data_IF_595575623311
#
_entry.id   IF_595575623311
#
_cell.length_a   1.000
_cell.length_b   1.000
_cell.length_c   1.000
_cell.angle_alpha   90.00
_cell.angle_beta   90.00
_cell.angle_gamma   90.00
#
_symmetry.space_group_name_H-M   'P 1'
#
loop_
_entity.id
_entity.type
_entity.pdbx_description
1 polymer ?
#
# COMPACT_ATOMS: atom_id res chain seq x y z
N UNK A 1 -7.12 -13.48 -25.12
CA UNK A 1 -6.95 -13.19 -24.23
C UNK A 1 -5.79 -12.92 -24.77
N UNK A 2 -5.28 -11.45 -24.92
CA UNK A 2 -3.69 -10.71 -25.11
C UNK A 2 -2.61 -11.19 -23.47
N UNK A 3 -1.92 -12.02 -23.95
CA UNK A 3 -0.82 -12.32 -23.14
C UNK A 3 -0.78 -11.54 -22.43
N UNK A 4 -0.95 -12.24 -21.06
CA UNK A 4 0.06 -11.22 -20.17
C UNK A 4 1.22 -11.63 -20.25
N UNK A 5 1.81 -10.08 -20.22
CA UNK A 5 3.56 -9.89 -20.41
C UNK A 5 4.30 -11.21 -20.31
N UNK A 6 4.70 -11.45 -21.06
CA UNK A 6 5.64 -12.91 -20.97
C UNK A 6 6.92 -12.93 -19.98
N UNK A 7 7.29 -11.09 -19.77
CA UNK A 7 8.32 -10.78 -18.71
C UNK A 7 8.23 -9.49 -17.63
N UNK A 8 7.96 -10.31 -16.92
CA UNK A 8 8.22 -9.16 -15.69
C UNK A 8 8.55 -7.25 -16.54
N UNK A 9 7.93 -6.86 -15.91
CA UNK A 9 7.91 -5.43 -15.86
C UNK A 9 9.33 -5.08 -15.33
N UNK A 10 10.15 -5.60 -14.11
CA UNK A 10 11.40 -5.54 -14.04
C UNK A 10 12.64 -5.81 -14.94
N UNK A 11 12.32 -7.03 -15.84
CA UNK A 11 12.97 -7.70 -16.96
C UNK A 11 12.76 -6.72 -17.73
N UNK A 12 11.71 -5.76 -18.31
CA UNK A 12 11.88 -5.00 -19.39
C UNK A 12 12.61 -3.61 -18.70
N UNK A 13 12.75 -3.15 -17.66
CA UNK A 13 13.06 -1.93 -17.24
C UNK A 13 14.78 -1.65 -17.26
N UNK A 14 15.08 -3.32 -16.80
CA UNK A 14 16.50 -3.06 -17.02
C UNK A 14 17.35 -2.97 -18.43
N UNK A 15 16.43 -3.59 -19.37
CA UNK A 15 17.12 -3.37 -20.58
C UNK A 15 16.67 -1.60 -21.17
N UNK A 16 16.26 -0.98 -20.30
CA UNK A 16 16.11 0.45 -20.70
C UNK A 16 16.72 1.67 -19.48
N UNK A 17 17.36 1.20 -18.99
CA UNK A 17 18.19 2.04 -18.29
C UNK A 17 17.36 1.91 -16.56
N UNK A 18 16.27 1.44 -16.07
CA UNK A 18 15.70 1.27 -15.39
C UNK A 18 16.80 0.45 -14.14
N UNK A 19 16.14 0.82 -12.93
CA UNK A 19 16.83 -0.25 -11.52
C UNK A 19 15.81 -0.74 -10.61
N UNK A 20 16.42 -1.62 -10.35
CA UNK A 20 15.80 -2.46 -9.22
C UNK A 20 16.77 -2.54 -8.02
N UNK A 21 16.39 -2.56 -6.84
CA UNK A 21 17.32 -2.55 -5.48
C UNK A 21 16.26 -3.35 -4.05
N UNK A 22 16.91 -4.06 -3.45
CA UNK A 22 16.39 -4.81 -2.45
C UNK A 22 16.25 -3.51 -0.86
N UNK A 23 15.54 -3.35 -0.49
CA UNK A 23 14.91 -2.53 0.62
C UNK A 23 15.36 -3.08 1.88
N UNK A 24 16.76 -3.10 2.56
CA UNK A 24 17.53 -3.56 3.42
C UNK A 24 17.40 -2.51 4.88
N UNK A 25 16.94 -3.21 5.71
CA UNK A 25 17.05 -2.02 6.67
C UNK A 25 18.04 -2.82 7.80
N UNK A 26 19.21 -2.06 7.53
CA UNK A 26 20.48 -2.29 8.48
C UNK A 26 20.23 -2.45 10.02
N UNK A 27 20.60 -3.15 10.70
CA UNK A 27 20.66 -3.40 11.99
C UNK A 27 18.97 -3.46 12.62
N UNK A 28 17.98 -3.79 11.77
CA UNK A 28 17.37 -5.07 12.34
C UNK A 28 17.81 -6.29 12.81
N UNK A 29 17.22 -6.49 13.40
CA UNK A 29 17.97 -7.79 13.79
C UNK A 29 17.10 -8.85 13.08
N UNK A 30 18.07 -9.45 12.35
CA UNK A 30 17.20 -10.03 11.29
C UNK A 30 17.36 -11.31 12.35
N UNK A 31 15.42 -11.65 12.60
CA UNK A 31 15.39 -12.65 13.25
C UNK A 31 14.38 -13.39 12.25
N UNK A 32 14.84 -13.50 11.11
CA UNK A 32 14.20 -14.39 9.84
C UNK A 32 13.08 -13.63 9.16
N UNK A 33 12.57 -12.65 10.13
CA UNK A 33 11.36 -12.32 9.50
C UNK A 33 11.46 -10.98 8.42
N UNK A 34 10.12 -11.26 7.15
CA UNK A 34 10.82 -10.36 6.24
C UNK A 34 10.26 -9.31 6.48
N UNK A 35 10.51 -8.12 5.60
CA UNK A 35 10.58 -6.61 5.23
C UNK A 35 9.74 -6.58 4.03
N UNK A 36 8.12 -6.10 4.24
CA UNK A 36 7.99 -6.16 2.60
C UNK A 36 6.90 -5.32 2.88
N UNK A 37 6.08 -4.82 1.70
CA UNK A 37 5.02 -3.89 1.20
C UNK A 37 5.10 -2.47 1.86
N UNK A 38 6.49 -2.00 1.06
CA UNK A 38 6.86 -1.04 1.68
C UNK A 38 6.71 0.39 0.91
N UNK A 39 6.11 1.51 1.84
CA UNK A 39 5.59 2.93 1.07
C UNK A 39 6.57 4.03 0.88
N UNK A 40 7.21 4.69 -0.12
CA UNK A 40 7.73 5.82 -0.24
C UNK A 40 6.86 6.88 -0.07
N UNK A 41 7.41 8.18 0.09
CA UNK A 41 6.85 9.30 0.12
C UNK A 41 8.22 10.61 -0.31
N UNK A 42 7.66 11.27 -1.14
CA UNK A 42 8.76 12.22 -1.37
C UNK A 42 8.22 14.32 -0.77
N UNK A 43 9.16 14.63 0.12
CA UNK A 43 8.80 16.28 0.30
C UNK A 43 8.62 16.48 -1.01
N UNK A 44 8.00 17.03 -1.67
CA UNK A 44 8.17 18.23 -2.83
C UNK A 44 9.01 19.37 -2.71
N UNK A 45 9.87 19.64 -3.62
CA UNK A 45 10.41 20.72 -4.17
C UNK A 45 12.10 20.16 -3.12
N UNK A 46 11.89 19.08 -2.19
CA UNK A 46 13.51 18.58 -1.51
C UNK A 46 14.03 17.38 -2.47
N UNK A 47 14.81 17.00 -1.92
CA UNK A 47 15.93 15.86 -2.14
C UNK A 47 15.10 14.90 -0.64
N UNK A 48 14.01 15.24 -0.19
CA UNK A 48 13.93 14.27 1.16
C UNK A 48 13.32 13.14 0.70
N UNK A 49 13.51 12.05 1.02
CA UNK A 49 12.55 11.03 0.74
C UNK A 49 12.20 9.80 2.26
N UNK A 50 11.19 9.96 2.43
CA UNK A 50 11.15 8.75 3.56
C UNK A 50 10.28 7.10 2.89
N UNK A 51 11.07 6.14 3.63
CA UNK A 51 10.00 5.02 3.64
C UNK A 51 9.54 4.06 4.67
N UNK A 52 8.17 4.01 4.50
CA UNK A 52 7.45 3.35 5.68
C UNK A 52 7.83 1.92 4.96
N UNK A 53 8.17 0.93 5.93
CA UNK A 53 8.71 -0.47 5.74
C UNK A 53 7.72 -1.10 6.74
N UNK A 54 7.19 -2.07 5.97
CA UNK A 54 6.32 -3.33 7.52
C UNK A 54 7.25 -4.54 7.59
N UNK A 55 7.21 -4.76 8.89
CA UNK A 55 7.67 -5.87 9.19
C UNK A 55 6.76 -6.51 10.05
N UNK A 56 6.79 -8.02 9.56
CA UNK A 56 5.88 -9.13 9.96
C UNK A 56 6.44 -9.97 10.54
N UNK A 57 5.88 -10.84 11.55
CA UNK A 57 6.69 -11.71 12.82
C UNK A 57 5.85 -13.53 11.66
N UNK A 58 5.79 -13.64 10.25
CA UNK A 58 5.27 -14.31 9.90
C UNK A 58 5.96 -14.47 8.42
N UNK A 59 5.24 -15.44 7.45
CA UNK A 59 5.49 -15.41 6.03
C UNK A 59 5.03 -16.55 5.37
N UNK A 60 4.54 -16.20 4.65
CA UNK A 60 3.62 -16.76 3.39
C UNK A 60 4.57 -18.02 3.43
N UNK A 61 3.51 -19.36 3.28
CA UNK A 61 3.91 -20.78 2.70
C UNK A 61 3.09 -21.09 1.91
N UNK A 62 3.84 -21.55 1.21
CA UNK A 62 3.42 -22.01 -0.53
C UNK A 62 3.05 -24.03 -0.76
N UNK A 63 2.31 -24.31 0.16
CA UNK A 63 1.72 -25.33 0.05
C UNK A 63 3.27 -26.66 0.47
N UNK A 64 4.01 -26.19 1.19
CA UNK A 64 4.98 -27.18 1.49
C UNK A 64 4.83 -27.39 2.92
N UNK A 65 4.28 -27.19 3.90
CA UNK A 65 4.07 -27.18 5.16
C UNK A 65 3.17 -27.58 5.79
N UNK A 66 2.74 -28.56 6.67
CA UNK A 66 1.74 -29.12 7.28
C UNK A 66 0.80 -28.00 8.05
N UNK A 67 1.82 -26.89 8.85
CA UNK A 67 1.32 -26.01 9.89
C UNK A 67 0.72 -24.41 9.16
N UNK A 68 -0.57 -24.58 9.02
CA UNK A 68 -1.17 -23.52 8.78
C UNK A 68 -2.04 -22.13 9.90
N UNK A 69 -1.89 -21.26 10.06
CA UNK A 69 -2.15 -20.50 10.58
C UNK A 69 -3.96 -20.58 10.71
N UNK A 70 -4.53 -21.13 11.93
CA UNK A 70 -5.90 -22.08 11.73
C UNK A 70 -6.80 -20.03 11.78
N UNK A 71 -7.84 -19.78 11.32
CA UNK A 71 -8.69 -18.71 11.42
C UNK A 71 -10.48 -19.16 11.12
N UNK A 72 -11.33 -18.51 11.84
CA UNK A 72 -12.64 -19.04 11.86
C UNK A 72 -13.20 -18.75 10.17
N UNK A 73 -12.38 -18.80 9.28
CA UNK A 73 -12.70 -18.86 7.92
C UNK A 73 -11.86 -20.07 7.22
N UNK A 74 -10.98 -20.33 7.96
CA UNK A 74 -10.13 -21.85 7.30
C UNK A 74 -8.64 -20.97 7.68
N UNK A 75 -7.72 -22.25 6.84
CA UNK A 75 -6.31 -22.11 6.82
C UNK A 75 -5.76 -20.60 6.00
N UNK A 76 -5.03 -20.43 7.27
CA UNK A 76 -4.23 -19.10 5.95
C UNK A 76 -3.08 -19.98 6.18
N UNK A 77 -2.19 -19.83 4.66
CA UNK A 77 -0.79 -19.93 4.45
C UNK A 77 0.04 -19.13 4.80
N UNK A 78 0.13 -18.93 6.56
CA UNK A 78 1.01 -18.14 7.20
C UNK A 78 1.71 -19.24 7.94
N UNK A 79 3.03 -19.15 8.22
CA UNK A 79 4.13 -20.29 9.06
C UNK A 79 4.65 -18.99 10.04
N UNK A 80 4.82 -19.25 11.01
CA UNK A 80 5.02 -18.32 12.53
C UNK A 80 6.69 -19.41 12.87
N UNK A 81 7.71 -18.61 12.86
CA UNK A 81 9.36 -18.75 13.30
C UNK A 81 9.21 -19.50 14.89
N UNK A 82 8.30 -19.09 15.56
CA UNK A 82 8.03 -18.81 17.09
C UNK A 82 6.67 -19.37 17.40
N UNK A 83 6.79 -19.42 18.85
CA UNK A 83 5.48 -19.67 19.47
C UNK A 83 4.54 -18.66 20.08
N UNK A 84 4.90 -17.62 19.14
CA UNK A 84 3.76 -15.92 19.35
C UNK A 84 2.09 -16.26 18.56
N UNK A 85 0.95 -16.04 19.50
CA UNK A 85 -0.03 -16.66 18.94
C UNK A 85 -1.09 -15.58 17.66
N UNK A 86 0.48 -14.28 17.83
CA UNK A 86 -0.23 -13.06 17.24
C UNK A 86 0.35 -13.21 15.85
N UNK A 87 0.18 -13.29 14.32
CA UNK A 87 0.65 -12.13 13.34
C UNK A 87 0.69 -11.43 13.51
N UNK A 88 1.95 -10.72 13.61
CA UNK A 88 2.34 -9.43 14.25
C UNK A 88 2.78 -8.63 12.87
N UNK A 89 2.58 -7.20 12.92
CA UNK A 89 2.76 -6.02 11.68
C UNK A 89 3.48 -4.90 12.65
N UNK A 90 4.53 -4.67 12.34
CA UNK A 90 5.41 -3.95 12.90
C UNK A 90 5.68 -2.87 11.72
N UNK A 91 5.73 -1.21 11.91
CA UNK A 91 6.07 -0.60 11.02
C UNK A 91 7.74 0.43 11.27
N UNK A 92 8.29 0.62 10.31
CA UNK A 92 9.14 1.68 10.59
C UNK A 92 9.42 2.81 9.36
N UNK A 93 9.60 3.81 10.16
CA UNK A 93 10.08 5.05 9.10
C UNK A 93 12.16 5.37 9.08
N UNK A 94 12.03 4.57 7.79
CA UNK A 94 13.95 4.84 7.12
C UNK A 94 14.09 6.49 6.66
N UNK A 95 14.91 7.07 6.66
CA UNK A 95 15.27 7.87 5.63
C UNK A 95 15.53 7.19 4.75
N UNK A 96 15.47 7.60 3.23
CA UNK A 96 16.07 7.18 1.85
C UNK A 96 16.68 8.30 1.37
N UNK A 97 18.18 7.66 1.00
CA UNK A 97 18.93 8.23 -0.02
C UNK A 97 19.09 8.16 -1.49
N UNK A 98 18.41 9.24 -2.46
CA UNK A 98 18.90 8.50 -3.83
C UNK A 98 20.17 8.44 -4.56
N UNK A 99 21.11 9.05 -4.28
CA UNK A 99 22.24 8.79 -4.19
C UNK A 99 22.80 7.20 -4.19
N UNK A 100 22.36 6.78 -2.95
CA UNK A 100 23.13 5.56 -2.91
C UNK A 100 22.57 4.37 -2.80
N UNK A 101 20.84 5.22 -3.04
CA UNK A 101 19.64 3.85 -2.52
C UNK A 101 19.67 3.36 -1.64
N UNK A 102 20.02 3.62 -0.89
CA UNK A 102 20.04 3.01 0.72
C UNK A 102 18.78 3.69 1.76
N UNK A 103 18.58 2.52 2.42
CA UNK A 103 18.10 3.05 3.81
C UNK A 103 18.51 3.18 5.10
N UNK A 104 18.30 4.49 5.55
CA UNK A 104 19.14 4.86 6.97
C UNK A 104 18.43 5.35 7.89
N UNK A 105 19.05 5.12 8.74
CA UNK A 105 17.89 5.74 10.24
C UNK A 105 16.95 5.07 10.64
N UNK A 106 16.24 3.33 10.29
CA UNK A 106 15.31 3.17 10.54
C UNK A 106 14.68 3.12 11.97
N UNK A 107 13.96 3.61 12.36
CA UNK A 107 12.78 3.92 13.54
C UNK A 107 11.76 3.58 13.38
N UNK A 108 11.06 2.36 14.12
CA UNK A 108 9.72 1.64 14.27
C UNK A 108 8.88 2.71 15.48
N UNK A 109 8.13 2.97 14.48
CA UNK A 109 6.47 3.02 15.15
C UNK A 109 6.45 2.85 16.19
N UNK A 110 6.25 3.81 17.00
CA UNK A 110 5.71 3.40 18.76
C UNK A 110 4.60 3.39 18.21
N UNK A 111 3.44 2.81 18.79
CA UNK A 111 2.25 2.48 18.86
C UNK A 111 1.46 2.22 20.12
N UNK A 112 2.50 2.36 21.47
CA UNK A 112 1.79 1.67 23.03
C UNK A 112 0.92 2.76 23.35
N UNK A 113 0.73 4.43 22.91
CA UNK A 113 -0.32 5.22 23.40
C UNK A 113 -2.06 4.15 23.40
N UNK A 114 -1.72 3.68 22.19
CA UNK A 114 -2.92 3.35 21.56
C UNK A 114 -3.02 1.70 21.79
N UNK A 115 -2.39 1.16 21.22
CA UNK A 115 -2.37 -0.60 21.31
C UNK A 115 -1.35 -1.32 22.51
N UNK A 116 -2.15 -1.46 23.64
CA UNK A 116 -1.72 -2.13 24.81
C UNK A 116 -1.56 -4.00 25.03
N UNK A 117 -2.59 -4.15 24.55
CA UNK A 117 -2.66 -5.81 24.35
C UNK A 117 -3.37 -5.78 23.10
N UNK A 118 -2.81 -7.31 22.52
CA UNK A 118 -3.63 -7.59 21.21
C UNK A 118 -4.68 -8.08 21.76
N UNK A 119 -5.93 -7.78 21.12
CA UNK A 119 -7.48 -8.10 21.20
C UNK A 119 -7.84 -9.24 19.93
N UNK A 120 -6.50 -9.28 19.08
CA UNK A 120 -7.15 -10.27 17.72
C UNK A 120 -5.30 -10.73 17.23
N UNK A 121 -6.18 -11.51 16.51
CA UNK A 121 -4.59 -12.67 15.99
C UNK A 121 -3.64 -11.66 14.81
N UNK A 122 -4.46 -10.59 13.95
CA UNK A 122 -3.22 -9.51 13.72
C UNK A 122 -3.40 -8.57 14.26
N UNK A 123 -2.59 -8.22 14.75
CA UNK A 123 -1.68 -7.32 14.98
C UNK A 123 -0.70 -6.35 14.64
N UNK A 124 -1.22 -4.55 14.77
CA UNK A 124 -0.47 -4.06 13.95
C UNK A 124 -1.36 -3.11 12.15
N UNK A 125 -0.42 -2.56 11.90
CA UNK A 125 -1.69 -1.58 10.60
C UNK A 125 -0.77 -2.13 9.51
N UNK A 126 -1.06 -3.05 8.58
CA UNK A 126 -0.89 -3.47 7.48
C UNK A 126 -1.04 -2.61 6.46
N UNK A 127 -0.15 -2.70 5.37
CA UNK A 127 0.08 -2.41 4.13
C UNK A 127 -0.09 -0.74 4.22
N UNK A 128 0.87 -0.07 5.58
CA UNK A 128 0.87 1.22 5.67
C UNK A 128 1.52 2.21 4.27
N UNK A 129 0.77 3.28 3.63
CA UNK A 129 1.40 4.06 3.01
C UNK A 129 1.37 5.72 3.75
N UNK A 130 2.25 6.19 3.43
CA UNK A 130 2.81 7.55 4.63
C UNK A 130 2.33 8.23 3.59
N UNK A 131 2.17 9.27 3.73
CA UNK A 131 1.55 10.50 3.88
C UNK A 131 1.70 11.61 4.43
N UNK A 132 1.50 12.85 3.74
CA UNK A 132 1.89 14.37 4.49
C UNK A 132 0.43 15.18 4.09
N UNK A 133 -0.12 15.36 4.85
CA UNK A 133 -1.52 16.33 4.80
C UNK A 133 -0.82 17.32 6.21
N UNK A 134 -1.62 18.33 5.40
CA UNK A 134 -1.50 20.29 6.61
C UNK A 134 -0.09 20.12 7.19
N UNK A 135 0.84 19.59 7.04
CA UNK A 135 1.67 19.98 7.69
C UNK A 135 2.43 18.98 8.84
N UNK A 136 1.44 17.67 8.60
CA UNK A 136 1.91 16.38 9.63
C UNK A 136 1.74 15.20 8.74
N UNK A 137 2.53 14.89 9.12
CA UNK A 137 3.03 12.76 9.29
C UNK A 137 1.80 12.07 9.32
N UNK A 138 1.43 11.14 8.10
CA UNK A 138 0.76 9.91 8.22
C UNK A 138 0.99 8.95 7.67
N UNK A 139 0.57 7.63 8.21
CA UNK A 139 0.52 6.56 7.48
C UNK A 139 -1.13 5.68 7.69
N UNK A 140 -1.18 5.34 7.13
CA UNK A 140 -2.55 4.81 6.70
C UNK A 140 -2.85 3.39 6.09
N UNK A 141 -3.66 2.24 6.53
CA UNK A 141 -3.81 1.07 6.17
C UNK A 141 -5.13 0.04 6.84
N UNK A 142 -4.65 -0.95 6.93
CA UNK A 142 -6.02 -1.24 7.73
C UNK A 142 -5.45 -2.09 8.88
N UNK A 143 -6.17 -2.23 10.13
CA UNK A 143 -5.95 -3.02 11.21
C UNK A 143 -7.32 -3.72 11.56
N UNK A 144 -7.14 -4.84 12.21
CA UNK A 144 -8.17 -5.51 12.87
C UNK A 144 -7.93 -4.19 14.23
N UNK A 145 -10.16 -3.85 13.65
CA UNK A 145 -10.88 -3.03 14.72
C UNK A 145 -11.31 -3.73 16.16
N UNK A 146 -10.99 -3.41 17.28
CA UNK A 146 -11.14 -4.13 18.49
C UNK A 146 -12.47 -4.49 19.05
N UNK A 147 -13.44 -3.83 18.69
CA UNK A 147 -14.82 -3.89 18.94
C UNK A 147 -15.64 -4.99 18.64
N UNK A 148 -15.08 -5.02 16.99
CA UNK A 148 -15.94 -6.28 15.86
C UNK A 148 -14.85 -7.06 14.95
N UNK A 149 -13.53 -6.93 15.61
CA UNK A 149 -12.60 -7.58 14.59
C UNK A 149 -12.71 -7.19 13.18
N UNK A 150 -13.46 -6.57 12.49
CA UNK A 150 -14.00 -6.27 11.10
C UNK A 150 -11.85 -5.65 11.08
N UNK A 151 -12.02 -5.38 9.66
CA UNK A 151 -10.62 -5.00 8.94
C UNK A 151 -11.18 -3.83 8.85
N UNK A 152 -10.37 -2.54 9.44
CA UNK A 152 -10.97 -0.74 8.79
C UNK A 152 -9.44 -0.27 8.91
N UNK A 153 -9.93 0.34 7.48
CA UNK A 153 -8.49 1.58 7.39
C UNK A 153 -8.27 2.58 8.42
N UNK A 154 -7.50 2.90 8.80
CA UNK A 154 -6.85 3.66 9.73
C UNK A 154 -5.81 4.27 9.44
N UNK A 155 -5.85 5.70 9.65
CA UNK A 155 -4.83 7.14 9.33
C UNK A 155 -4.48 6.90 11.32
N UNK A 156 -3.33 6.72 10.90
CA UNK A 156 -2.28 7.08 12.36
C UNK A 156 -1.24 8.47 11.81
N UNK A 157 -1.87 9.40 12.96
CA UNK A 157 -0.74 10.77 12.76
C UNK A 157 0.49 10.33 13.71
N UNK A 158 1.56 10.37 13.08
CA UNK A 158 3.00 10.31 13.40
C UNK A 158 3.67 11.66 13.68
N UNK A 159 4.39 11.38 15.03
CA UNK A 159 5.89 12.71 15.14
C UNK A 159 6.80 11.78 14.72
N UNK A 160 7.57 12.42 14.10
CA UNK A 160 8.97 12.29 13.17
C UNK A 160 9.77 13.10 14.06
N UNK A 161 10.84 12.48 14.98
CA UNK A 161 12.01 12.59 15.51
C UNK A 161 13.44 12.14 14.99
N UNK A 162 14.63 12.84 15.73
CA UNK A 162 15.25 12.40 14.94
C UNK A 162 15.94 10.74 16.37
N UNK A 163 15.13 11.18 17.16
CA UNK A 163 15.16 9.82 18.77
C UNK A 163 14.39 8.85 18.09
N UNK A 164 13.36 9.43 17.27
CA UNK A 164 12.30 7.99 17.08
C UNK A 164 11.01 8.59 16.35
N UNK A 165 10.07 7.50 16.50
CA UNK A 165 8.91 7.50 15.74
C UNK A 165 7.67 7.41 16.80
N UNK A 166 6.73 8.04 16.68
CA UNK A 166 5.14 8.29 17.52
C UNK A 166 4.38 7.90 16.95
N UNK A 167 3.31 7.18 17.41
CA UNK A 167 2.04 7.61 16.82
C UNK A 167 1.36 8.46 17.98
N UNK A 168 0.99 9.65 17.47
CA UNK A 168 0.29 11.02 18.39
C UNK A 168 -1.36 10.74 18.36
N UNK A 169 -1.68 10.26 16.75
CA UNK A 169 -3.07 10.06 16.82
C UNK A 169 -3.49 9.03 16.42
N UNK A 170 -4.64 7.92 16.43
CA UNK A 170 -5.42 7.18 15.81
C UNK A 170 -6.73 7.33 15.38
N UNK A 171 -6.97 7.29 14.05
CA UNK A 171 -8.46 7.30 13.42
C UNK A 171 -8.71 6.30 12.85
N UNK A 172 -10.14 5.90 13.00
CA UNK A 172 -10.12 4.87 13.05
C UNK A 172 -11.36 5.48 11.10
N UNK A 173 -11.06 5.02 10.18
CA UNK A 173 -12.20 5.30 9.15
C UNK A 173 -13.41 4.36 8.93
N UNK A 174 -14.43 5.42 8.85
CA UNK A 174 -15.29 4.49 8.34
C UNK A 174 -15.60 4.28 6.73
N UNK A 175 -16.39 3.80 5.77
CA UNK A 175 -16.43 3.62 4.36
C UNK A 175 -17.82 4.31 4.90
N UNK A 176 -18.63 5.09 3.08
CA UNK A 176 -20.15 5.82 3.56
C UNK A 176 -20.89 5.14 4.13
N UNK A 177 -21.80 5.50 4.29
CA UNK A 177 -23.14 5.21 5.40
C UNK A 177 -23.76 4.30 4.36
N UNK A 178 -24.48 3.00 4.86
CA UNK A 178 -24.50 1.55 4.80
C UNK A 178 -23.83 0.56 3.19
N UNK A 179 -22.68 1.40 3.62
CA UNK A 179 -21.47 0.42 2.89
C UNK A 179 -20.51 0.06 3.65
N UNK A 180 -20.68 -0.41 5.13
CA UNK A 180 -19.75 -1.31 5.72
C UNK A 180 -19.67 -2.85 5.43
N UNK A 181 -18.46 -3.37 5.14
CA UNK A 181 -18.18 -5.27 4.70
C UNK A 181 -17.43 -5.43 6.10
N UNK A 182 -16.93 -6.80 5.79
CA UNK A 182 -16.46 -7.45 7.18
C UNK A 182 -14.68 -6.91 6.96
N UNK A 183 -14.13 -6.25 6.12
CA UNK A 183 -12.70 -5.59 5.48
C UNK A 183 -12.75 -4.61 4.54
N UNK A 184 -12.88 -3.33 5.27
CA UNK A 184 -12.16 -1.96 4.51
C UNK A 184 -10.69 -2.04 4.61
N UNK A 185 -10.52 -2.05 3.47
CA UNK A 185 -8.85 -2.23 2.63
C UNK A 185 -8.32 -1.66 1.64
N UNK A 186 -6.89 -1.33 1.32
CA UNK A 186 -6.14 -0.55 0.39
C UNK A 186 -7.16 0.61 -0.37
N UNK A 187 -7.82 1.56 0.74
CA UNK A 187 -8.07 2.67 0.33
C UNK A 187 -6.62 3.86 -0.01
N UNK A 188 -6.68 4.34 -1.21
CA UNK A 188 -5.35 4.65 -1.30
C UNK A 188 -5.31 6.79 -1.60
N UNK A 189 -4.73 7.20 -0.19
CA UNK A 189 -4.16 8.04 -0.09
C UNK A 189 -4.07 9.33 -1.50
N UNK A 190 -4.62 10.38 -1.28
CA UNK A 190 -4.29 11.03 -2.32
C UNK A 190 -4.00 12.54 -2.39
N UNK A 191 -2.35 12.67 -2.63
CA UNK A 191 -1.05 13.00 -2.12
C UNK A 191 -1.67 14.79 -1.79
N UNK A 192 -2.17 15.30 -2.59
CA UNK A 192 -2.51 16.88 -2.38
C UNK A 192 -3.88 17.12 -2.09
N UNK A 193 -4.78 16.56 -1.93
CA UNK A 193 -6.10 16.21 -0.96
C UNK A 193 -6.11 15.72 0.20
N UNK A 194 -6.34 16.81 1.35
CA UNK A 194 -5.91 16.15 2.62
C UNK A 194 -7.42 15.35 3.17
N UNK A 195 -6.91 14.61 3.30
CA UNK A 195 -8.29 13.32 3.98
C UNK A 195 -8.99 12.66 2.68
N UNK A 196 -8.55 12.83 1.61
CA UNK A 196 -9.04 11.75 0.42
C UNK A 196 -8.70 10.37 0.05
N UNK A 197 -9.37 9.89 -0.59
CA UNK A 197 -8.87 8.50 -1.35
C UNK A 197 -9.72 8.27 -2.03
N UNK A 198 -8.90 7.37 -2.69
CA UNK A 198 -9.90 6.63 -3.33
C UNK A 198 -9.64 5.11 -2.98
N UNK A 199 -11.60 5.27 -2.70
CA UNK A 199 -11.92 3.47 -2.43
C UNK A 199 -11.90 2.95 -3.26
N UNK A 200 -11.99 2.97 -4.72
CA UNK A 200 -12.62 1.98 -5.44
C UNK A 200 -11.93 2.28 -6.59
N UNK A 201 -11.09 1.74 -7.42
CA UNK A 201 -10.83 2.19 -8.63
C UNK A 201 -11.60 1.95 -10.15
N UNK A 202 -12.56 1.17 -9.92
CA UNK A 202 -13.28 0.66 -11.73
C UNK A 202 -14.70 0.28 -10.69
N UNK A 203 -15.82 1.05 -10.90
CA UNK A 203 -15.80 2.25 -11.23
C UNK A 203 -14.96 3.44 -10.50
N UNK A 204 -14.18 4.34 -10.52
CA UNK A 204 -13.97 5.24 -9.77
C UNK A 204 -14.74 5.67 -9.18
N UNK A 205 -14.84 5.58 -7.10
CA UNK A 205 -14.81 5.97 -5.93
C UNK A 205 -13.82 7.18 -4.97
N UNK A 206 -14.33 8.51 -4.62
CA UNK A 206 -13.33 9.09 -4.45
C UNK A 206 -14.24 9.40 -3.10
N UNK A 207 -13.43 9.15 -1.95
CA UNK A 207 -14.63 9.68 -0.53
C UNK A 207 -13.64 10.79 0.31
N UNK A 208 -13.65 11.90 0.96
CA UNK A 208 -13.28 12.38 2.32
C UNK A 208 -13.73 11.47 3.56
N UNK A 209 -12.49 11.80 4.33
CA UNK A 209 -13.00 11.11 5.89
C UNK A 209 -12.64 12.40 6.55
N UNK A 210 -13.83 12.84 7.45
CA UNK A 210 -14.27 14.04 8.27
C UNK A 210 -13.70 13.30 9.49
N UNK A 211 -11.88 14.12 9.61
CA UNK A 211 -11.45 14.05 10.71
C UNK A 211 -11.32 14.95 11.68
N UNK A 212 -12.31 14.47 12.76
CA UNK A 212 -12.66 15.01 14.25
C UNK A 212 -11.02 15.10 14.90
N UNK A 213 -10.40 15.98 15.11
CA UNK A 213 -9.16 16.54 15.86
C UNK A 213 -9.57 16.39 17.55
N UNK A 214 -10.76 16.85 17.87
CA UNK A 214 -10.93 16.79 19.03
C UNK A 214 -11.44 15.46 19.74
N UNK A 215 -11.61 14.40 18.93
CA UNK A 215 -11.66 13.35 19.41
C UNK A 215 -10.33 12.47 19.16
N UNK A 216 -9.24 13.10 18.83
CA UNK A 216 -7.99 12.41 19.27
C UNK A 216 -7.15 11.57 20.16
N UNK A 217 -7.90 11.97 21.15
CA UNK A 217 -7.55 10.75 22.74
C UNK A 217 -8.65 10.24 23.01
N UNK A 218 -9.67 9.90 22.62
CA UNK A 218 -10.43 9.21 23.00
C UNK A 218 -10.80 8.17 22.19
N UNK A 219 -10.33 7.07 22.82
CA UNK A 219 -10.89 5.47 21.67
C UNK A 219 -12.20 5.11 21.03
N UNK A 220 -13.31 5.20 21.79
CA UNK A 220 -14.56 4.92 22.17
C UNK A 220 -14.91 6.10 20.84
N UNK A 221 -14.71 7.18 20.32
CA UNK A 221 -14.84 8.18 19.21
C UNK A 221 -13.93 8.32 18.32
N UNK A 222 -13.31 7.67 18.47
CA UNK A 222 -12.12 7.66 16.80
C UNK A 222 -12.83 7.10 15.61
N UNK A 223 -14.21 6.96 15.20
CA UNK A 223 -14.76 7.01 14.50
C UNK A 223 -14.55 7.97 13.38
N UNK A 224 -14.13 8.15 12.03
CA UNK A 224 -14.12 9.32 11.41
C UNK A 224 -14.95 8.79 10.24
N UNK A 225 -16.32 9.62 9.95
CA UNK A 225 -16.85 8.76 8.68
C UNK A 225 -16.55 9.66 8.06
N UNK A 226 -16.78 9.08 6.82
CA UNK A 226 -16.54 9.64 5.52
C UNK A 226 -17.86 9.30 4.25
N UNK A 227 -17.55 10.30 3.07
CA UNK A 227 -18.74 10.66 2.21
C UNK A 227 -17.82 10.55 1.09
N UNK A 228 -18.66 10.52 0.22
CA UNK A 228 -18.51 10.12 -1.45
C UNK A 228 -18.46 11.81 -1.60
N UNK A 229 -17.25 12.07 -2.60
CA UNK A 229 -16.71 13.35 -3.08
C UNK A 229 -17.08 13.16 -4.60
N UNK A 230 -16.71 11.50 -5.17
CA UNK A 230 -17.24 11.57 -6.18
C UNK A 230 -17.33 10.11 -6.77
N UNK A 231 -18.52 9.38 -7.03
CA UNK A 231 -18.86 8.08 -7.75
C UNK A 231 -19.51 7.64 -9.14
N UNK A 232 -18.24 6.95 -9.28
CA UNK A 232 -18.35 6.95 -11.09
C UNK A 232 -19.52 6.10 -11.22
N UNK A 233 -19.89 6.34 -12.66
CA UNK A 233 -20.99 5.45 -12.82
C UNK A 233 -20.78 3.99 -13.14
N UNK A 234 -21.65 3.26 -12.16
CA UNK A 234 -20.82 1.78 -12.61
C UNK A 234 -21.50 1.17 -13.81
N UNK A 235 -22.17 1.82 -15.11
CA UNK A 235 -22.15 1.51 -16.26
C UNK A 235 -21.11 1.76 -17.35
N UNK A 236 -19.92 2.95 -16.37
CA UNK A 236 -19.09 3.18 -17.51
C UNK A 236 -17.89 2.46 -16.55
N UNK A 237 -17.94 1.35 -16.07
CA UNK A 237 -16.71 0.67 -15.64
C UNK A 237 -16.17 0.00 -16.47
N UNK A 238 -14.83 0.39 -16.14
CA UNK A 238 -13.72 -0.51 -17.48
C UNK A 238 -13.92 -2.19 -17.49
N UNK A 239 -13.71 -2.80 -18.74
CA UNK A 239 -14.20 -4.03 -19.14
C UNK A 239 -12.47 -5.00 -18.87
N UNK A 240 -12.13 -4.45 -17.38
CA UNK A 240 -11.23 -5.23 -16.81
C UNK A 240 -11.86 -6.74 -16.58
N UNK A 241 -11.13 -7.86 -16.49
CA UNK A 241 -11.32 -9.13 -16.17
C UNK A 241 -11.36 -9.81 -14.58
N UNK A 242 -10.51 -8.96 -13.79
CA UNK A 242 -10.53 -8.28 -12.53
C UNK A 242 -10.82 -7.36 -12.20
N UNK A 243 -11.44 -7.33 -11.24
CA UNK A 243 -11.71 -5.83 -10.41
C UNK A 243 -10.29 -4.91 -10.01
N UNK A 244 -10.24 -4.10 -9.91
CA UNK A 244 -8.66 -3.17 -9.30
C UNK A 244 -9.14 -3.08 -8.13
N UNK A 245 -7.90 -3.33 -7.35
CA UNK A 245 -7.81 -2.80 -6.30
C UNK A 245 -7.56 -1.67 -5.65
N UNK A 246 -7.22 -0.59 -4.60
CA UNK A 246 -6.01 -0.06 -4.46
C UNK A 246 -4.97 -0.75 -4.31
N UNK A 247 -3.94 0.48 -4.07
CA UNK A 247 -2.39 -0.29 -4.40
C UNK A 247 -1.90 0.93 -3.68
N UNK A 248 -0.68 1.68 -4.46
CA UNK A 248 -0.04 2.56 -3.95
C UNK A 248 -0.85 4.16 -3.55
N UNK A 249 -0.01 4.92 -3.24
CA UNK A 249 -0.85 6.28 -3.26
C UNK A 249 -1.40 7.16 -4.18
N UNK A 250 -2.40 7.90 -4.67
CA UNK A 250 -2.39 8.64 -5.74
C UNK A 250 -1.47 9.70 -5.71
N UNK A 251 -0.31 10.17 -6.86
CA UNK A 251 0.06 11.23 -7.07
C UNK A 251 -0.32 11.91 -8.05
N UNK A 252 -0.10 13.19 -7.87
CA UNK A 252 -0.10 14.27 -8.89
C UNK A 252 0.92 13.98 -9.98
N UNK A 253 0.51 13.96 -11.11
CA UNK A 253 1.40 13.51 -12.20
C UNK A 253 1.04 14.41 -13.36
N UNK A 254 1.83 15.30 -14.57
CA UNK A 254 1.33 16.12 -15.34
C UNK A 254 0.25 16.88 -15.61
N UNK A 255 -0.69 17.82 -14.27
CA UNK A 255 -1.60 17.67 -14.30
C UNK A 255 -2.63 16.80 -14.19
N UNK A 256 -2.64 15.53 -13.65
CA UNK A 256 -3.45 13.99 -13.39
C UNK A 256 -3.09 14.11 -12.31
N UNK A 257 -3.96 12.99 -12.43
CA UNK A 257 -3.91 11.77 -11.04
C UNK A 257 -3.09 10.56 -11.34
N UNK A 258 -2.31 10.03 -11.06
CA UNK A 258 -1.80 8.81 -11.24
C UNK A 258 -2.16 7.63 -10.04
N UNK A 259 -2.10 6.55 -10.15
CA UNK A 259 -2.03 5.03 -9.12
C UNK A 259 -1.36 4.16 -9.90
N UNK A 260 -0.65 3.36 -9.03
CA UNK A 260 -1.01 1.81 -8.65
C UNK A 260 -2.14 0.67 -8.50
N UNK A 261 -2.52 0.08 -8.89
CA UNK A 261 -3.60 -0.52 -8.84
C UNK A 261 -3.48 -2.08 -8.71
N UNK A 262 -3.92 -2.96 -8.00
CA UNK A 262 -4.20 -4.60 -8.01
C UNK A 262 -5.07 -5.11 -8.58
N UNK A 263 -4.81 -6.35 -9.07
CA UNK A 263 -5.74 -6.89 -9.52
C UNK A 263 -5.60 -8.66 -9.24
N UNK A 264 -6.51 -9.21 -8.37
CA UNK A 264 -6.13 -10.86 -7.70
C UNK A 264 -6.74 -11.73 -8.29
N UNK A 265 -5.82 -12.61 -8.96
CA UNK A 265 -6.90 -13.90 -9.93
C UNK A 265 -6.63 -15.07 -8.59
N UNK A 266 -7.54 -15.62 -8.17
CA UNK A 266 -7.98 -16.51 -7.07
C UNK A 266 -8.32 -17.60 -7.60
N UNK A 267 -7.55 -18.61 -7.71
CA UNK A 267 -7.99 -20.18 -7.47
C UNK A 267 -7.73 -21.21 -6.09
N UNK A 268 -8.57 -22.30 -6.03
CA UNK A 268 -7.47 -23.14 -5.48
C UNK A 268 -6.21 -24.51 -6.14
N UNK A 269 -5.43 -24.97 -5.49
CA UNK A 269 -4.35 -25.18 -5.62
C UNK A 269 -4.71 -27.05 -5.60
N UNK A 270 -4.22 -28.35 -6.05
CA UNK A 270 -4.39 -29.31 -6.02
C UNK A 270 -4.47 -30.01 -4.81
N UNK A 271 -4.13 -29.27 -3.77
CA UNK A 271 -4.32 -29.30 -1.92
C UNK A 271 -5.49 -28.97 -1.71
N UNK A 272 -6.29 -28.17 -2.82
CA UNK A 272 -7.67 -27.34 -2.24
C UNK A 272 -7.32 -26.15 -1.48
N UNK A 273 -5.72 -25.79 -1.36
CA UNK A 273 -5.69 -24.14 -0.45
C UNK A 273 -6.10 -23.23 -1.60
N UNK A 274 -6.38 -22.31 -0.69
CA UNK A 274 -6.71 -20.75 -1.91
C UNK A 274 -5.13 -20.60 -2.37
N UNK A 275 -5.23 -19.90 -3.58
CA UNK A 275 -4.31 -19.58 -3.66
C UNK A 275 -4.13 -18.23 -4.46
N UNK A 276 -3.10 -17.89 -5.17
CA UNK A 276 -3.62 -16.24 -6.12
C UNK A 276 -2.52 -15.62 -6.53
N UNK A 277 -2.40 -14.78 -7.81
CA UNK A 277 -1.94 -14.28 -8.28
C UNK A 277 -1.97 -12.85 -8.39
N UNK A 278 -1.36 -12.07 -8.14
CA UNK A 278 -1.31 -10.43 -7.83
C UNK A 278 -0.75 -10.12 -9.75
N UNK A 279 -1.51 -8.73 -9.90
CA UNK A 279 -1.09 -7.84 -11.30
C UNK A 279 -1.15 -6.87 -10.86
N UNK A 280 -0.45 -5.68 -11.55
CA UNK A 280 -0.25 -4.41 -11.56
C UNK A 280 -0.97 -3.29 -12.65
N UNK A 281 -1.30 -2.28 -12.31
CA UNK A 281 -1.53 -1.74 -13.70
C UNK A 281 -1.65 -0.42 -12.72
N UNK A 282 -1.44 0.71 -13.85
CA UNK A 282 -1.17 2.23 -13.98
C UNK A 282 -2.56 2.58 -14.32
N UNK A 283 -3.00 3.51 -13.50
CA UNK A 283 -4.50 4.31 -13.50
C UNK A 283 -4.28 5.49 -14.04
N UNK A 284 -4.40 6.47 -14.58
CA UNK A 284 -4.55 7.99 -14.63
C UNK A 284 -5.78 8.20 -14.64
N UNK A 285 -6.12 9.42 -13.67
CA UNK A 285 -7.07 10.05 -14.43
C UNK A 285 -7.09 11.75 -14.12
N UNK A 286 -7.91 12.34 -15.00
CA UNK A 286 -8.34 13.70 -14.83
C UNK A 286 -8.47 13.84 -12.87
N UNK A 287 -8.57 15.71 -13.25
CA UNK A 287 -8.97 16.60 -12.15
C UNK A 287 -10.51 16.36 -12.14
N UNK A 288 -11.20 15.56 -12.81
CA UNK A 288 -12.81 15.19 -12.79
C UNK A 288 -12.59 13.95 -12.44
N UNK A 289 -11.72 13.29 -12.55
CA UNK A 289 -11.88 11.74 -12.02
C UNK A 289 -12.27 10.86 -13.16
N UNK A 290 -12.28 11.53 -14.69
CA UNK A 290 -12.82 10.74 -15.92
C UNK A 290 -11.21 9.95 -15.58
N UNK A 291 -10.96 8.02 -16.40
CA UNK A 291 -10.46 7.87 -16.80
C UNK A 291 -9.38 8.17 -17.99
N UNK A 292 -7.90 8.72 -18.09
CA UNK A 292 -7.30 9.41 -18.85
C UNK A 292 -6.64 8.14 -19.99
N UNK A 293 -5.61 7.51 -19.24
CA UNK A 293 -5.52 6.21 -19.79
C UNK A 293 -5.07 5.00 -18.32
N UNK A 294 -4.52 4.00 -18.93
CA UNK A 294 -4.06 3.02 -17.96
C UNK A 294 -3.58 2.48 -18.75
N UNK A 295 -1.92 1.23 -17.99
CA UNK A 295 -1.32 0.37 -18.68
C UNK A 295 -2.08 -0.60 -18.70
N UNK A 296 -1.42 -2.33 -19.66
CA UNK A 296 -1.98 -3.37 -19.68
C UNK A 296 -1.62 -3.77 -18.02
N UNK A 297 -2.14 -4.98 -17.93
CA UNK A 297 -1.52 -6.22 -16.58
C UNK A 297 -0.16 -6.19 -16.52
N UNK A 298 0.67 -5.94 -15.13
CA UNK A 298 1.71 -6.47 -15.04
C UNK A 298 1.68 -7.22 -13.97
N UNK A 299 3.39 -7.87 -13.99
CA UNK A 299 3.75 -8.65 -12.40
C UNK A 299 4.95 -7.26 -12.51
N UNK A 300 5.43 -6.99 -11.62
CA UNK A 300 7.43 -6.57 -10.96
C UNK A 300 7.95 -7.36 -11.24
N UNK A 301 8.40 -8.60 -10.76
CA UNK A 301 9.41 -9.70 -11.51
C UNK A 301 8.67 -11.25 -11.67
N UNK A 302 8.31 -12.32 -10.87
CA UNK A 302 7.59 -13.25 -11.51
C UNK A 302 6.89 -14.19 -10.19
N UNK A 303 6.34 -13.32 -9.12
CA UNK A 303 5.99 -13.79 -8.07
C UNK A 303 4.41 -13.65 -8.19
N UNK A 304 4.09 -14.67 -7.01
CA UNK A 304 2.31 -14.97 -7.02
C UNK A 304 2.00 -13.84 -6.01
N UNK A 305 2.70 -13.41 -5.48
CA UNK A 305 1.82 -12.16 -4.17
C UNK A 305 3.14 -11.06 -4.32
N UNK A 306 2.84 -9.89 -5.26
CA UNK A 306 3.79 -8.86 -5.50
C UNK A 306 2.44 -7.31 -4.91
N UNK A 307 3.39 -6.61 -3.82
CA UNK A 307 1.64 -5.94 -3.79
C UNK A 307 2.94 -4.16 -3.33
N UNK A 308 2.59 -3.29 -4.58
CA UNK A 308 2.85 -2.18 -4.21
C UNK A 308 2.18 -1.10 -3.24
N UNK A 309 2.69 -0.46 -2.38
CA UNK A 309 2.56 0.31 -1.94
C UNK A 309 2.64 1.80 -1.62
N UNK A 310 3.93 2.23 -2.55
CA UNK A 310 4.59 3.43 -2.75
C UNK A 310 4.59 3.79 -3.96
N UNK A 311 4.18 4.79 -4.32
CA UNK A 311 5.06 5.40 -5.49
C UNK A 311 5.51 7.25 -5.52
N UNK A 312 6.49 7.38 -5.83
CA UNK A 312 6.64 8.98 -6.26
C UNK A 312 7.59 9.55 -7.18
N UNK A 313 7.49 10.81 -7.31
CA UNK A 313 8.05 11.33 -8.54
C UNK A 313 9.50 12.09 -8.04
N UNK A 314 10.62 11.44 -9.12
CA UNK A 314 11.90 11.88 -9.00
C UNK A 314 12.06 13.71 -9.02
N UNK A 315 12.70 14.34 -8.57
CA UNK A 315 12.42 15.82 -8.05
C UNK A 315 12.78 16.40 -9.25
N UNK A 316 13.71 16.08 -10.16
CA UNK A 316 14.56 16.37 -11.49
C UNK A 316 13.95 16.34 -12.60
N UNK A 317 12.76 15.07 -12.40
CA UNK A 317 12.06 15.10 -13.86
C UNK A 317 10.53 14.45 -13.85
N UNK A 318 10.35 13.62 -14.63
CA UNK A 318 9.06 12.85 -15.13
C UNK A 318 9.23 10.92 -14.17
N UNK A 319 10.78 10.48 -14.09
CA UNK A 319 10.93 9.58 -13.68
C UNK A 319 10.35 9.02 -12.73
N UNK A 320 9.57 8.03 -12.10
CA UNK A 320 8.79 7.27 -11.03
C UNK A 320 9.68 6.34 -10.24
N UNK A 321 9.54 6.37 -8.90
CA UNK A 321 9.65 5.66 -7.76
C UNK A 321 8.75 4.42 -7.82
N UNK A 322 8.76 3.09 -7.44
CA UNK A 322 7.69 2.15 -7.06
C UNK A 322 8.39 1.34 -5.89
N UNK A 323 7.64 1.21 -4.81
CA UNK A 323 8.15 0.37 -3.84
C UNK A 323 6.86 -0.67 -3.49
N UNK A 324 7.38 -2.34 -3.54
CA UNK A 324 6.59 -2.95 -3.59
C UNK A 324 7.18 -4.31 -2.71
N UNK A 325 6.73 -4.98 -2.34
CA UNK A 325 6.45 -6.52 -1.59
C UNK A 325 6.64 -7.42 -2.81
N UNK A 326 7.43 -8.71 -2.65
CA UNK A 326 7.49 -9.65 -2.55
C UNK A 326 7.08 -10.91 -1.87
N UNK A 327 6.25 -11.85 -2.38
CA UNK A 327 5.88 -12.83 -1.24
C UNK A 327 5.87 -12.83 0.18
N UNK A 328 5.12 -11.10 0.48
CA UNK A 328 5.27 -10.92 2.04
C UNK A 328 6.67 -10.88 2.62
N UNK A 329 7.58 -11.45 2.44
CA UNK A 329 8.67 -11.50 2.62
C UNK A 329 9.86 -10.73 2.56
N UNK A 330 9.88 -9.73 1.10
CA UNK A 330 11.30 -9.31 0.67
C UNK A 330 10.26 -7.69 0.08
N UNK A 331 11.13 -6.59 0.12
CA UNK A 331 10.47 -5.22 -0.08
C UNK A 331 11.91 -4.52 -1.07
N UNK A 332 11.26 -4.30 -2.21
CA UNK A 332 12.30 -3.27 -3.30
C UNK A 332 11.85 -2.21 -3.29
N UNK A 333 12.61 -1.53 -4.49
CA UNK A 333 12.59 -0.15 -5.27
C UNK A 333 12.85 -0.37 -6.63
N UNK A 334 12.18 0.08 -7.44
CA UNK A 334 12.01 0.04 -8.84
C UNK A 334 11.97 1.57 -9.13
N UNK A 335 13.19 1.66 -10.23
CA UNK A 335 13.40 3.25 -10.61
C UNK A 335 12.39 2.91 -12.25
N UNK A 336 11.90 3.63 -12.42
CA UNK A 336 11.27 3.50 -13.98
C UNK A 336 11.00 5.10 -14.40
N UNK A 337 11.77 5.13 -15.46
CA UNK A 337 12.03 5.82 -16.60
C UNK A 337 11.26 6.41 -17.04
N UNK A 338 10.73 7.87 -17.06
CA UNK A 338 10.01 8.68 -17.59
C UNK A 338 9.91 8.04 -19.68
N UNK A 339 10.27 7.75 -20.12
CA UNK A 339 10.11 7.23 -21.34
C UNK A 339 9.70 5.71 -21.56
N UNK A 340 10.20 4.99 -20.82
CA UNK A 340 8.99 3.73 -20.43
C UNK A 340 7.80 3.36 -20.07
N UNK A 341 7.69 4.37 -18.67
CA UNK A 341 6.62 4.33 -18.17
C UNK A 341 5.41 5.41 -19.56
N UNK A 342 6.27 6.12 -20.19
CA UNK A 342 5.31 6.83 -21.36
C UNK A 342 5.06 5.71 -22.82
N UNK A 343 5.68 4.51 -23.01
CA UNK A 343 5.72 3.42 -23.29
C UNK A 343 4.35 2.76 -23.16
N UNK A 344 4.06 2.73 -21.87
CA UNK A 344 3.30 2.04 -21.26
C UNK A 344 1.61 2.60 -21.13
N UNK A 345 1.56 3.95 -21.37
CA UNK A 345 0.59 4.60 -20.68
C UNK A 345 0.75 5.81 -22.28
N UNK A 346 -0.22 5.69 -22.35
CA UNK A 346 -0.84 6.56 -24.08
C UNK A 346 -1.33 7.80 -23.43
N UNK A 347 -0.42 8.80 -22.81
CA UNK A 347 -1.24 10.03 -22.79
C UNK A 347 -1.67 10.80 -23.59
N UNK A 348 -2.76 11.84 -23.42
CA UNK A 348 -3.60 12.34 -25.13
C UNK A 348 -2.52 13.42 -25.28
N UNK A 349 -1.97 13.85 -26.23
CA UNK A 349 -0.75 15.19 -26.63
C UNK A 349 -1.75 16.22 -26.26
N UNK A 350 -0.61 16.56 -25.39
CA UNK A 350 -1.17 18.34 -25.25
C UNK A 350 -1.65 18.92 -26.62
N UNK A 351 -2.90 19.58 -26.68
CA UNK A 351 -2.98 20.72 -28.08
C UNK A 351 -1.97 21.98 -27.95
#
# INVERSE_FOLDING_TARGET
MKDLMETSLVAQLLEKGGRIEPLIVENSKSDGLGLCNPSIWHKEGTTKYLVNVRKVSYYLHHCEGEQKYQTPWGPLNYVRPDDDPYLRTDNFICDFNLRNMKLTNPRKINTNKFTKEPEWDFVGLEDARIVEWEGKMYVTGVRRYAPDGKGRMVLSEIDITPKGVKEIGRYVMLPPEGEENYCEKNWMPILDKPFHFVKWSNPIEVIKVDINKKWKNNPKKYRCPSSYVFKGDPKKKLPFQLDPRGSSQVIPYHGYYMAIVHECDYWHNDKNDRDSHYYHRFMVWDKKWNVVTYSDPFKFMDGRIEFCCGMAVHPDGDDVYVTFGFQDNSAYKLHIPAEHLNTMLEFPKKE
#
